data_IF_952419836430
#
_entry.id   IF_952419836430
#
_cell.length_a   1.000
_cell.length_b   1.000
_cell.length_c   1.000
_cell.angle_alpha   90.00
_cell.angle_beta   90.00
_cell.angle_gamma   90.00
#
_symmetry.space_group_name_H-M   'P 1'
#
loop_
_entity.id
_entity.type
_entity.pdbx_description
1 polymer ?
#
# COMPACT_ATOMS: atom_id res chain seq x y z
N UNK A 1 -2.96 -8.67 -11.08
CA UNK A 1 -3.27 -9.79 -12.05
C UNK A 1 -3.15 -10.94 -11.63
N UNK A 2 -3.80 -12.22 -11.53
CA UNK A 2 -3.50 -13.55 -10.66
C UNK A 2 -4.43 -14.47 -11.31
N UNK A 3 -4.28 -15.38 -10.82
CA UNK A 3 -5.07 -16.98 -11.60
C UNK A 3 -6.60 -16.22 -10.99
N UNK A 4 -7.48 -17.23 -11.61
CA UNK A 4 -9.38 -17.25 -11.35
C UNK A 4 -9.13 -17.60 -9.70
N UNK A 5 -10.39 -16.76 -8.80
CA UNK A 5 -9.92 -17.07 -7.08
C UNK A 5 -9.16 -16.78 -6.36
N UNK A 6 -7.48 -16.42 -7.05
CA UNK A 6 -6.57 -16.20 -6.34
C UNK A 6 -6.96 -15.00 -5.02
N UNK A 7 -8.05 -13.86 -5.16
CA UNK A 7 -8.42 -12.93 -4.14
C UNK A 7 -7.99 -11.44 -4.58
N UNK A 8 -7.86 -11.63 -5.67
CA UNK A 8 -7.14 -10.19 -6.55
C UNK A 8 -8.19 -9.15 -6.28
N UNK A 9 -9.93 -9.38 -6.55
CA UNK A 9 -10.92 -8.34 -5.95
C UNK A 9 -11.10 -8.21 -4.70
N UNK A 10 -11.26 -9.12 -3.75
CA UNK A 10 -11.58 -8.85 -2.63
C UNK A 10 -10.49 -8.39 -1.99
N UNK A 11 -8.83 -8.28 -2.12
CA UNK A 11 -7.55 -7.58 -1.64
C UNK A 11 -8.36 -5.80 -2.37
N UNK A 12 -8.56 -6.25 -3.42
CA UNK A 12 -8.88 -4.57 -4.05
C UNK A 12 -10.29 -3.88 -3.27
N UNK A 13 -11.09 -4.43 -2.84
CA UNK A 13 -12.26 -4.08 -1.96
C UNK A 13 -11.96 -4.04 -0.59
N UNK A 14 -11.09 -4.92 0.13
CA UNK A 14 -10.68 -4.79 1.54
C UNK A 14 -9.77 -3.08 1.49
N UNK A 15 -8.43 -2.99 0.84
CA UNK A 15 -8.25 -2.00 0.95
C UNK A 15 -8.66 -0.73 0.68
N UNK A 16 -9.48 -0.10 -0.66
CA UNK A 16 -9.94 0.85 -0.77
C UNK A 16 -11.01 0.63 -0.94
N UNK A 17 -11.94 -0.09 -0.17
CA UNK A 17 -13.58 0.43 -0.14
C UNK A 17 -13.48 0.36 1.34
N UNK A 18 -12.58 -0.36 2.62
CA UNK A 18 -13.09 -0.38 3.65
C UNK A 18 -14.28 -1.80 3.84
N UNK A 19 -14.27 -2.31 2.85
CA UNK A 19 -15.26 -4.00 2.59
C UNK A 19 -14.00 -4.91 3.64
N UNK A 20 -15.49 -5.14 4.74
CA UNK A 20 -14.76 -6.45 5.83
C UNK A 20 -14.32 -7.56 5.17
N UNK A 21 -13.41 -8.16 5.61
CA UNK A 21 -12.92 -9.46 4.78
C UNK A 21 -13.76 -10.88 4.86
N UNK A 22 -14.54 -10.79 5.81
CA UNK A 22 -15.65 -11.81 5.89
C UNK A 22 -16.42 -11.24 4.81
N UNK A 23 -17.18 -9.83 4.67
CA UNK A 23 -17.99 -9.47 3.37
C UNK A 23 -17.55 -10.14 1.99
N UNK A 24 -16.39 -10.22 1.81
CA UNK A 24 -15.59 -10.39 0.40
C UNK A 24 -15.92 -12.15 0.13
N UNK A 25 -16.84 -12.80 0.84
CA UNK A 25 -16.50 -14.12 0.68
C UNK A 25 -17.89 -13.91 -0.36
N UNK A 26 -18.70 -12.94 -0.22
CA UNK A 26 -19.92 -13.11 -1.35
C UNK A 26 -19.58 -12.49 -2.64
N UNK A 27 -18.39 -12.24 -2.76
CA UNK A 27 -17.82 -11.03 -4.12
C UNK A 27 -18.51 -11.95 -5.03
N UNK A 28 -18.94 -11.88 -5.99
CA UNK A 28 -19.12 -12.89 -7.74
C UNK A 28 -17.48 -12.44 -8.29
N UNK A 29 -17.71 -13.22 -8.84
CA UNK A 29 -16.40 -13.58 -10.21
C UNK A 29 -16.62 -12.51 -10.89
N UNK A 30 -15.14 -11.47 -10.91
CA UNK A 30 -14.87 -10.19 -11.80
C UNK A 30 -14.74 -10.98 -13.47
N UNK A 31 -15.65 -10.79 -13.97
CA UNK A 31 -15.84 -10.69 -15.50
C UNK A 31 -15.72 -9.98 -16.55
N UNK A 32 -15.15 -8.77 -16.02
CA UNK A 32 -15.09 -7.67 -17.21
C UNK A 32 -13.54 -6.88 -16.05
N UNK A 33 -12.98 -6.23 -16.82
CA UNK A 33 -12.06 -5.22 -16.51
C UNK A 33 -12.21 -3.91 -15.19
N UNK A 34 -11.99 -4.32 -14.33
CA UNK A 34 -12.58 -2.81 -13.20
C UNK A 34 -10.99 -2.27 -13.15
N UNK A 35 -11.17 -0.53 -13.58
CA UNK A 35 -10.75 -0.25 -13.44
C UNK A 35 -11.11 1.51 -12.18
N UNK A 36 -10.10 1.35 -11.30
CA UNK A 36 -10.27 2.33 -9.94
C UNK A 36 -9.21 3.00 -10.19
N UNK A 37 -9.63 4.40 -10.53
CA UNK A 37 -8.57 5.37 -10.17
C UNK A 37 -8.63 5.69 -8.69
N UNK A 38 -7.64 5.80 -8.15
CA UNK A 38 -7.24 6.43 -6.76
C UNK A 38 -7.07 7.70 -6.49
N UNK A 39 -7.32 8.66 -6.81
CA UNK A 39 -6.87 10.32 -6.49
C UNK A 39 -7.49 10.87 -5.38
N UNK A 40 -7.55 10.25 -4.17
CA UNK A 40 -7.47 10.82 -3.20
C UNK A 40 -7.03 11.77 -2.45
N UNK A 41 -5.50 11.88 -3.26
CA UNK A 41 -5.16 13.01 -3.07
C UNK A 41 -4.30 13.61 -4.40
N UNK A 42 -3.94 15.22 -4.22
CA UNK A 42 -3.06 15.31 -5.68
C UNK A 42 -1.50 14.35 -5.37
N UNK A 43 -1.58 14.01 -4.41
CA UNK A 43 0.11 13.53 -3.71
C UNK A 43 0.52 12.20 -4.24
N UNK A 44 -0.69 10.84 -4.07
CA UNK A 44 -1.17 9.71 -4.97
C UNK A 44 -2.08 9.17 -5.81
N UNK A 45 -1.94 9.75 -7.11
CA UNK A 45 -2.68 9.13 -8.20
C UNK A 45 -2.39 8.43 -8.69
N UNK A 46 -2.97 7.04 -8.93
CA UNK A 46 -3.01 5.88 -8.95
C UNK A 46 -4.03 5.28 -9.83
N UNK A 47 -3.91 4.45 -10.80
CA UNK A 47 -4.97 3.52 -11.17
C UNK A 47 -4.70 2.24 -11.05
N UNK A 48 -5.37 1.71 -10.18
CA UNK A 48 -5.58 0.00 -9.95
C UNK A 48 -6.32 -0.63 -11.25
N UNK A 49 -5.79 -1.79 -11.96
CA UNK A 49 -6.40 -2.59 -12.88
C UNK A 49 -7.12 -3.84 -12.61
N UNK A 50 -8.02 -3.78 -12.29
CA UNK A 50 -8.27 -5.36 -12.05
C UNK A 50 -8.77 -6.37 -13.31
N UNK A 51 -8.09 -7.05 -13.24
CA UNK A 51 -7.98 -8.01 -14.29
C UNK A 51 -8.89 -9.16 -14.34
N UNK A 52 -9.93 -9.75 -15.38
CA UNK A 52 -10.43 -10.96 -15.13
C UNK A 52 -9.39 -12.19 -14.82
N UNK A 53 -10.18 -13.50 -14.23
CA UNK A 53 -8.95 -14.52 -14.04
C UNK A 53 -8.52 -15.82 -15.17
N UNK A 54 -9.61 -15.49 -16.61
CA UNK A 54 -9.16 -15.77 -17.76
C UNK A 54 -8.64 -15.23 -18.55
N UNK A 55 -8.20 -14.20 -17.73
CA UNK A 55 -7.47 -12.83 -18.77
C UNK A 55 -6.28 -13.40 -20.07
N UNK A 56 -6.64 -13.90 -21.20
CA UNK A 56 -5.05 -14.13 -22.05
C UNK A 56 -4.87 -12.69 -22.78
N UNK A 57 -3.53 -11.86 -22.56
CA UNK A 57 -3.49 -10.83 -23.12
C UNK A 57 -3.87 -11.23 -24.72
N UNK A 58 -3.99 -12.04 -25.71
CA UNK A 58 -4.51 -11.93 -26.77
C UNK A 58 -6.09 -11.82 -27.19
N UNK A 59 -6.65 -11.44 -26.13
CA UNK A 59 -7.72 -11.13 -26.24
C UNK A 59 -8.10 -9.48 -26.26
N UNK A 60 -8.60 -9.04 -27.38
CA UNK A 60 -9.00 -7.04 -27.31
C UNK A 60 -9.91 -7.08 -26.04
N UNK A 61 -9.64 -6.49 -24.45
CA UNK A 61 -10.09 -5.77 -23.72
C UNK A 61 -10.82 -4.15 -24.57
N UNK A 62 -12.06 -4.76 -24.23
CA UNK A 62 -13.00 -3.10 -24.63
C UNK A 62 -13.59 -2.68 -23.79
N UNK A 63 -12.58 -1.37 -22.84
CA UNK A 63 -13.09 -0.65 -21.53
C UNK A 63 -13.35 0.83 -22.39
N UNK A 64 -14.77 0.94 -21.96
CA UNK A 64 -15.62 1.83 -21.99
C UNK A 64 -15.66 2.57 -23.99
N UNK A 65 -15.78 1.48 -24.42
CA UNK A 65 -15.94 1.40 -25.84
C UNK A 65 -14.42 1.81 -26.58
N UNK A 66 -13.10 2.12 -26.02
CA UNK A 66 -12.03 1.44 -26.61
C UNK A 66 -11.46 0.19 -26.40
N UNK A 67 -10.79 -0.23 -27.61
CA UNK A 67 -9.93 -1.13 -27.24
C UNK A 67 -8.64 -0.70 -27.11
N UNK A 68 -8.29 -1.37 -25.66
CA UNK A 68 -7.34 -1.58 -24.80
C UNK A 68 -6.06 -2.51 -25.20
N UNK A 69 -5.20 -2.15 -25.75
CA UNK A 69 -4.37 -3.36 -25.85
C UNK A 69 -3.42 -3.26 -24.96
N UNK A 70 -2.21 -4.58 -25.29
CA UNK A 70 -1.17 -4.71 -24.41
C UNK A 70 -0.14 -3.80 -24.47
N UNK A 71 0.08 -3.23 -25.88
CA UNK A 71 0.86 -2.36 -25.62
C UNK A 71 0.68 -1.20 -24.84
N UNK A 72 -0.34 -0.78 -24.46
CA UNK A 72 -1.11 0.82 -23.67
C UNK A 72 -1.26 0.57 -22.55
N UNK A 73 -1.23 -1.06 -22.28
CA UNK A 73 -1.10 -1.62 -20.83
C UNK A 73 0.10 -1.28 -20.06
N UNK A 74 1.02 -1.91 -20.49
CA UNK A 74 2.37 -2.62 -20.39
C UNK A 74 3.01 -0.97 -20.42
N UNK A 75 2.75 0.02 -21.40
CA UNK A 75 3.66 1.24 -21.93
C UNK A 75 3.85 1.89 -20.24
N UNK A 76 2.08 2.12 -19.59
CA UNK A 76 1.89 3.09 -18.42
C UNK A 76 1.63 2.48 -17.35
N UNK A 77 2.39 1.19 -17.26
CA UNK A 77 2.16 0.63 -15.81
C UNK A 77 3.52 1.05 -15.24
N UNK A 78 3.52 1.37 -14.05
CA UNK A 78 4.71 1.69 -13.30
C UNK A 78 5.83 0.41 -12.33
N UNK A 79 4.00 -0.73 -11.76
CA UNK A 79 4.26 -1.49 -10.96
C UNK A 79 2.87 -2.82 -11.38
N UNK A 80 3.34 -3.76 -11.57
CA UNK A 80 2.54 -5.24 -11.62
C UNK A 80 2.57 -5.93 -10.30
N UNK A 81 1.53 -6.14 -9.75
CA UNK A 81 1.45 -7.04 -8.75
C UNK A 81 0.56 -7.99 -9.36
N UNK A 82 0.92 -9.47 -9.26
CA UNK A 82 0.83 -10.67 -9.01
C UNK A 82 0.36 -11.79 -7.93
N UNK A 83 -0.99 -12.31 -7.68
CA UNK A 83 -1.08 -12.35 -6.58
C UNK A 83 -1.81 -14.14 -7.00
N UNK A 84 -0.70 -14.72 -6.10
CA UNK A 84 -0.57 -16.08 -6.05
C UNK A 84 -1.35 -16.65 -4.90
N UNK A 85 -2.33 -17.69 -4.72
CA UNK A 85 -3.29 -18.33 -3.90
C UNK A 85 -2.48 -19.37 -3.21
N UNK A 86 -1.50 -19.27 -2.59
CA UNK A 86 -0.92 -20.15 -1.11
C UNK A 86 -1.57 -21.57 -0.72
N UNK A 87 -2.94 -21.49 -1.03
CA UNK A 87 -3.89 -22.85 -0.80
C UNK A 87 -3.98 -23.68 -1.64
N UNK A 88 -3.88 -22.99 -2.88
CA UNK A 88 -4.36 -23.67 -4.34
C UNK A 88 -2.82 -24.61 -4.85
N UNK A 89 -2.47 -25.63 -4.06
CA UNK A 89 -1.43 -26.45 -4.73
C UNK A 89 -2.15 -27.37 -6.03
N UNK A 90 -1.58 -27.69 -6.75
CA UNK A 90 -0.29 -27.24 -7.36
C UNK A 90 0.54 -25.87 -8.16
N UNK A 91 0.81 -25.02 -7.64
CA UNK A 91 1.45 -23.95 -7.93
C UNK A 91 1.53 -23.47 -9.73
N UNK A 92 1.93 -24.77 -10.14
CA UNK A 92 2.92 -24.61 -11.66
C UNK A 92 2.14 -23.80 -12.83
N UNK A 93 0.43 -23.52 -13.07
CA UNK A 93 -0.70 -23.00 -13.78
C UNK A 93 0.01 -21.46 -13.37
N UNK A 94 -0.08 -20.96 -11.97
CA UNK A 94 0.79 -19.29 -11.80
C UNK A 94 1.22 -19.35 -12.19
N UNK A 95 2.47 -20.33 -11.77
CA UNK A 95 3.76 -19.69 -12.14
C UNK A 95 3.89 -19.52 -13.45
N UNK A 96 3.28 -20.54 -14.47
CA UNK A 96 3.25 -20.54 -16.04
C UNK A 96 2.69 -19.04 -16.56
N UNK A 97 1.41 -18.80 -15.83
CA UNK A 97 1.16 -17.48 -16.09
C UNK A 97 2.17 -16.36 -15.81
N UNK A 98 2.16 -16.18 -14.50
CA UNK A 98 3.68 -15.16 -14.10
C UNK A 98 4.16 -15.15 -15.36
N UNK A 99 5.28 -15.98 -15.38
CA UNK A 99 6.30 -15.73 -16.54
C UNK A 99 5.98 -15.84 -18.01
N UNK A 100 4.53 -15.98 -18.59
CA UNK A 100 3.64 -14.75 -19.41
C UNK A 100 4.03 -13.83 -19.28
N UNK A 101 3.22 -13.50 -18.54
CA UNK A 101 3.08 -12.12 -18.09
C UNK A 101 4.44 -11.04 -17.84
N UNK A 102 5.32 -11.54 -17.25
CA UNK A 102 6.75 -10.93 -17.06
C UNK A 102 7.17 -10.87 -18.21
N UNK A 103 7.29 -11.52 -19.17
CA UNK A 103 7.61 -11.95 -20.24
C UNK A 103 7.11 -11.29 -21.52
N UNK A 104 6.17 -10.80 -21.25
CA UNK A 104 5.18 -9.90 -22.01
C UNK A 104 5.60 -8.37 -21.92
N UNK A 105 5.29 -7.93 -20.85
CA UNK A 105 5.44 -6.73 -19.54
C UNK A 105 6.88 -6.08 -19.84
N UNK A 106 8.30 -7.13 -19.85
CA UNK A 106 9.59 -6.90 -19.80
C UNK A 106 9.82 -6.41 -21.04
N UNK A 107 9.05 -6.99 -21.79
CA UNK A 107 9.46 -6.48 -23.65
C UNK A 107 8.82 -5.35 -24.12
N UNK A 108 7.85 -4.59 -23.59
CA UNK A 108 7.77 -3.37 -23.70
C UNK A 108 7.65 -2.48 -22.98
N UNK A 109 8.25 -2.56 -21.44
CA UNK A 109 8.58 -1.55 -20.63
C UNK A 109 9.60 -2.42 -19.28
N UNK A 110 10.87 -2.16 -19.84
CA UNK A 110 11.84 -2.84 -18.94
C UNK A 110 11.71 -2.16 -17.60
N UNK A 111 11.22 -0.83 -16.99
CA UNK A 111 11.31 -0.19 -16.14
C UNK A 111 10.03 -0.47 -15.08
N UNK A 112 8.79 -2.20 -15.41
CA UNK A 112 8.23 -2.31 -14.69
C UNK A 112 8.79 -2.63 -13.17
N UNK A 113 8.36 -2.64 -12.82
CA UNK A 113 8.37 -3.39 -11.05
C UNK A 113 7.40 -4.29 -10.65
N UNK A 114 8.21 -5.45 -10.58
CA UNK A 114 7.16 -6.87 -10.50
C UNK A 114 6.98 -7.53 -8.97
N UNK A 115 6.25 -7.33 -8.55
CA UNK A 115 6.07 -7.63 -7.06
C UNK A 115 4.95 -8.45 -7.06
N UNK A 116 5.21 -9.93 -6.42
CA UNK A 116 4.75 -11.08 -6.11
C UNK A 116 3.73 -11.02 -5.00
N UNK A 117 2.43 -11.23 -4.50
CA UNK A 117 1.42 -11.38 -3.53
C UNK A 117 1.50 -13.00 -3.28
N UNK A 118 2.21 -13.77 -2.03
CA UNK A 118 1.53 -15.38 -1.69
C UNK A 118 0.71 -14.87 -0.77
N UNK A 119 -0.56 -14.74 -1.30
CA UNK A 119 -1.86 -14.44 -0.97
C UNK A 119 -2.24 -15.68 -0.06
N UNK A 120 -3.37 -15.45 0.39
CA UNK A 120 -3.68 -16.46 1.64
C UNK A 120 -3.65 -17.38 2.66
N UNK A 121 -2.35 -16.82 3.04
CA UNK A 121 -1.32 -17.09 4.29
C UNK A 121 -2.11 -17.37 5.71
N UNK A 122 -3.60 -17.15 5.76
CA UNK A 122 -4.46 -17.39 6.95
C UNK A 122 -4.83 -18.54 7.23
N UNK A 123 -4.35 -19.60 6.55
CA UNK A 123 -5.18 -20.65 6.41
C UNK A 123 -4.70 -21.75 7.40
N UNK A 124 -5.19 -22.75 7.96
CA UNK A 124 -4.72 -23.40 9.05
C UNK A 124 -3.52 -24.60 8.71
N UNK A 125 -2.72 -24.44 7.41
CA UNK A 125 -1.40 -24.90 6.96
C UNK A 125 -0.38 -23.93 7.52
N UNK A 126 -1.21 -22.83 7.21
CA UNK A 126 0.30 -21.34 7.61
C UNK A 126 0.35 -21.18 9.24
N UNK A 127 -0.38 -22.00 10.52
CA UNK A 127 -0.54 -21.55 11.65
C UNK A 127 1.10 -21.37 12.11
N UNK A 128 2.44 -21.81 11.61
CA UNK A 128 3.33 -21.51 12.03
C UNK A 128 4.04 -21.02 11.09
N UNK A 129 4.99 -19.86 11.38
CA UNK A 129 5.96 -19.55 11.04
C UNK A 129 6.55 -20.04 9.77
N UNK A 130 7.36 -20.96 10.48
CA UNK A 130 8.38 -21.95 9.56
C UNK A 130 7.83 -22.16 8.30
N UNK A 131 6.37 -22.24 8.47
CA UNK A 131 5.82 -23.12 6.86
C UNK A 131 5.65 -22.43 6.19
N UNK A 132 5.44 -20.82 6.27
CA UNK A 132 4.69 -19.29 5.69
C UNK A 132 6.98 -18.97 4.97
N UNK A 133 7.79 -19.43 5.80
CA UNK A 133 8.63 -19.37 5.34
C UNK A 133 9.47 -20.18 4.45
N UNK A 134 9.08 -21.65 4.82
CA UNK A 134 9.40 -22.31 3.23
C UNK A 134 8.51 -22.39 2.58
N UNK A 135 7.17 -22.40 2.24
CA UNK A 135 6.20 -21.95 1.56
C UNK A 135 6.81 -20.73 0.58
N UNK A 136 7.03 -19.63 1.04
CA UNK A 136 8.11 -18.34 0.44
C UNK A 136 9.01 -18.78 -0.44
N UNK A 137 9.95 -19.55 0.25
CA UNK A 137 11.33 -20.03 -0.38
C UNK A 137 11.19 -20.81 -1.68
N UNK A 138 10.52 -22.03 -1.46
CA UNK A 138 9.76 -22.18 -2.35
C UNK A 138 9.75 -21.80 -3.50
N UNK A 139 8.36 -21.28 -3.21
CA UNK A 139 7.81 -20.32 -4.88
C UNK A 139 8.90 -19.17 -5.01
N UNK A 140 9.86 -18.63 -4.55
CA UNK A 140 10.50 -17.97 -4.95
C UNK A 140 12.11 -18.42 -5.54
N UNK A 141 12.45 -19.89 -5.19
CA UNK A 141 13.00 -20.78 -6.23
C UNK A 141 12.18 -21.06 -7.35
N UNK A 142 11.47 -21.76 -7.59
CA UNK A 142 10.67 -21.84 -8.66
C UNK A 142 10.61 -20.96 -9.58
N UNK A 143 10.47 -19.09 -9.27
CA UNK A 143 9.94 -18.54 -10.11
C UNK A 143 11.45 -18.01 -10.52
N UNK A 144 12.27 -18.16 -9.48
CA UNK A 144 14.03 -17.49 -9.89
C UNK A 144 14.54 -18.37 -11.08
N UNK A 145 14.10 -20.20 -10.92
CA UNK A 145 14.63 -20.82 -11.36
C UNK A 145 14.33 -20.89 -13.32
N UNK A 146 12.94 -20.48 -13.13
CA UNK A 146 11.88 -20.38 -14.40
C UNK A 146 12.25 -19.15 -15.23
N UNK A 147 12.83 -18.16 -14.30
CA UNK A 147 13.53 -16.92 -14.88
C UNK A 147 14.59 -16.99 -15.43
N UNK A 148 15.12 -17.56 -14.71
CA UNK A 148 17.04 -17.56 -14.72
C UNK A 148 17.03 -18.66 -16.55
N UNK A 149 16.48 -19.20 -16.63
CA UNK A 149 16.18 -20.22 -17.93
C UNK A 149 15.84 -19.58 -18.96
N UNK A 150 14.96 -18.35 -18.82
CA UNK A 150 14.48 -17.13 -19.94
C UNK A 150 15.09 -15.87 -20.13
N UNK A 151 16.72 -16.21 -19.32
CA UNK A 151 18.14 -15.07 -19.53
C UNK A 151 17.40 -13.69 -19.31
N UNK A 152 16.92 -13.58 -18.48
CA UNK A 152 15.93 -12.13 -17.60
C UNK A 152 16.37 -11.60 -16.72
N UNK A 153 17.11 -10.61 -16.62
CA UNK A 153 17.72 -10.34 -15.33
C UNK A 153 16.77 -9.17 -14.89
N UNK A 154 15.24 -9.47 -14.03
CA UNK A 154 14.15 -9.09 -13.39
C UNK A 154 14.54 -9.56 -11.88
N UNK A 155 14.50 -8.42 -11.39
CA UNK A 155 14.27 -8.46 -9.84
C UNK A 155 12.87 -8.47 -9.81
N UNK A 156 12.70 -9.63 -8.67
CA UNK A 156 10.94 -9.75 -8.81
C UNK A 156 11.16 -9.51 -6.86
N UNK A 157 9.33 -8.90 -6.08
CA UNK A 157 9.80 -8.62 -5.06
C UNK A 157 8.50 -9.74 -4.15
N UNK A 158 8.68 -10.43 -3.26
CA UNK A 158 7.72 -11.48 -2.78
C UNK A 158 7.62 -10.69 -1.44
N UNK A 159 5.56 -11.16 -1.13
CA UNK A 159 5.53 -10.70 -0.01
C UNK A 159 4.26 -11.81 0.70
N UNK A 160 4.28 -11.94 1.80
CA UNK A 160 2.79 -12.97 2.44
C UNK A 160 1.79 -12.15 2.66
N UNK A 161 0.70 -12.24 2.06
CA UNK A 161 -0.11 -11.46 2.36
C UNK A 161 -1.51 -12.08 3.00
N UNK A 162 -2.07 -11.49 3.88
CA UNK A 162 -4.06 -11.72 4.16
C UNK A 162 -4.26 -11.04 4.05
N UNK A 163 -5.95 -10.83 3.50
CA UNK A 163 -7.02 -9.99 3.98
C UNK A 163 -7.52 -10.02 5.23
N UNK A 164 -7.05 -11.15 5.72
CA UNK A 164 -7.70 -11.00 7.48
C UNK A 164 -6.48 -10.33 8.44
N UNK A 165 -5.19 -10.15 7.89
CA UNK A 165 -4.33 -9.10 8.42
C UNK A 165 -3.77 -8.08 8.28
N UNK A 166 -3.39 -6.96 8.64
CA UNK A 166 -2.67 -5.92 7.80
C UNK A 166 -1.42 -5.92 7.30
N UNK A 167 -1.04 -7.47 6.75
CA UNK A 167 0.21 -8.05 5.96
C UNK A 167 -0.21 -7.01 4.28
N UNK A 168 -1.13 -6.84 4.16
CA UNK A 168 -1.39 -7.05 2.70
C UNK A 168 -1.95 -5.33 2.83
N UNK A 169 -1.93 -4.29 3.73
CA UNK A 169 -1.73 -3.23 3.78
C UNK A 169 -0.48 -2.80 3.86
N UNK A 170 0.63 -3.60 4.21
CA UNK A 170 2.29 -3.42 3.91
C UNK A 170 2.63 -3.61 3.39
N UNK A 171 2.12 -4.69 2.74
CA UNK A 171 2.79 -5.12 1.46
C UNK A 171 2.39 -4.32 -0.09
N UNK A 172 1.41 -3.63 0.24
CA UNK A 172 0.60 -2.29 -0.43
C UNK A 172 1.39 -1.51 -0.43
N UNK A 173 1.94 -1.02 0.99
CA UNK A 173 2.48 0.00 1.29
C UNK A 173 3.85 0.33 0.79
N UNK A 174 4.63 -0.92 0.75
CA UNK A 174 6.25 -1.07 -0.18
C UNK A 174 5.90 -0.87 -1.53
N UNK A 175 4.67 -1.33 -2.32
CA UNK A 175 4.58 -1.53 -3.80
C UNK A 175 4.43 0.19 -3.95
N UNK A 176 3.48 0.94 -3.30
CA UNK A 176 3.25 2.76 -3.52
C UNK A 176 4.14 3.23 -2.90
N UNK A 177 4.79 2.52 -2.43
CA UNK A 177 6.96 3.37 -1.93
C UNK A 177 7.39 3.34 -3.50
N UNK A 178 7.89 2.48 -4.05
CA UNK A 178 8.63 2.12 -5.03
C UNK A 178 8.18 2.93 -6.01
N UNK A 179 6.82 3.25 -6.42
CA UNK A 179 6.48 4.00 -7.54
C UNK A 179 6.79 5.26 -7.05
N UNK A 180 7.20 6.04 -5.88
CA UNK A 180 6.74 7.34 -6.03
C UNK A 180 8.57 7.76 -5.81
N UNK A 181 8.69 8.93 -6.89
CA UNK A 181 10.35 9.08 -7.79
C UNK A 181 10.43 10.05 -6.34
N UNK A 182 9.85 10.63 -5.31
CA UNK A 182 10.75 11.41 -4.74
C UNK A 182 10.93 10.66 -3.40
N UNK A 183 10.63 9.55 -3.53
CA UNK A 183 10.71 8.57 -1.63
C UNK A 183 11.65 8.76 -1.37
N UNK A 184 13.37 8.94 -1.66
CA UNK A 184 14.40 9.22 -0.97
C UNK A 184 14.76 10.40 -0.26
N UNK A 185 13.34 11.39 -1.30
CA UNK A 185 13.59 12.87 -0.60
C UNK A 185 12.89 12.77 1.09
N UNK A 186 11.65 12.50 0.96
CA UNK A 186 10.97 12.11 1.83
C UNK A 186 11.27 11.27 3.24
N UNK A 187 12.13 9.68 3.04
CA UNK A 187 12.53 9.14 3.66
C UNK A 187 14.18 10.42 4.70
N UNK A 188 14.79 11.08 3.83
CA UNK A 188 15.54 11.70 4.62
C UNK A 188 14.46 13.29 5.36
N UNK A 189 13.80 13.53 5.00
CA UNK A 189 12.90 14.67 5.82
C UNK A 189 12.28 13.82 7.11
N UNK A 190 11.90 12.91 7.30
CA UNK A 190 11.21 12.03 8.37
C UNK A 190 12.47 11.29 8.88
N UNK A 191 13.77 11.17 8.33
CA UNK A 191 14.92 10.83 9.42
C UNK A 191 15.31 12.16 10.11
N UNK A 192 15.25 13.43 9.40
CA UNK A 192 15.41 14.63 10.53
C UNK A 192 14.83 14.49 11.35
N UNK A 193 13.56 14.55 10.96
CA UNK A 193 12.36 14.57 11.79
C UNK A 193 12.58 13.87 13.20
N UNK A 194 12.88 12.52 12.97
CA UNK A 194 13.13 11.31 14.11
C UNK A 194 13.70 11.84 14.70
N UNK A 195 14.91 12.31 14.02
CA UNK A 195 16.87 12.77 14.90
C UNK A 195 16.09 13.67 15.68
N UNK A 196 15.30 14.57 15.11
CA UNK A 196 15.48 16.16 15.88
C UNK A 196 14.48 16.54 17.02
N UNK A 197 13.45 14.99 17.03
CA UNK A 197 12.52 15.23 18.08
C UNK A 197 12.96 13.66 18.70
N UNK A 198 13.58 12.89 18.84
CA UNK A 198 14.21 11.55 19.43
C UNK A 198 12.79 10.89 19.23
N UNK A 199 12.13 10.42 18.11
CA UNK A 199 11.27 9.71 18.04
C UNK A 199 12.14 8.37 17.76
N UNK A 200 11.11 7.22 18.10
CA UNK A 200 11.22 5.76 17.80
C UNK A 200 10.96 5.55 16.99
N UNK A 201 9.70 5.56 15.92
CA UNK A 201 9.70 5.65 14.45
C UNK A 201 8.20 6.64 14.04
N UNK A 202 8.53 6.84 12.71
CA UNK A 202 7.53 7.75 12.00
C UNK A 202 6.77 7.25 10.53
N UNK A 203 5.72 7.38 10.57
CA UNK A 203 4.61 6.67 9.52
C UNK A 203 3.83 8.26 8.70
N UNK A 204 3.88 8.10 7.39
CA UNK A 204 3.08 9.15 6.78
C UNK A 204 1.97 7.82 6.50
N UNK A 205 0.93 8.10 6.28
CA UNK A 205 -0.33 7.58 5.87
C UNK A 205 -0.92 7.93 5.07
N UNK A 206 -1.97 7.53 4.08
CA UNK A 206 -2.93 7.94 3.43
C UNK A 206 -4.07 7.49 4.58
N UNK A 207 -4.88 8.47 4.81
CA UNK A 207 -6.46 8.38 5.71
C UNK A 207 -7.25 7.41 5.43
N UNK A 208 -7.72 7.74 3.99
CA UNK A 208 -8.80 6.96 3.15
C UNK A 208 -8.29 5.22 3.03
N UNK A 209 -6.84 4.95 2.74
CA UNK A 209 -6.85 3.73 2.19
C UNK A 209 -5.79 3.08 2.97
N UNK A 210 -5.00 3.49 4.34
CA UNK A 210 -4.53 3.53 5.22
C UNK A 210 -2.96 2.91 4.74
N UNK A 211 -2.51 2.76 3.80
CA UNK A 211 -1.39 2.55 3.11
C UNK A 211 -0.37 4.07 3.57
N UNK A 212 1.08 3.57 4.18
CA UNK A 212 1.74 4.44 4.47
C UNK A 212 2.98 4.78 3.10
N UNK A 213 2.95 6.14 2.81
CA UNK A 213 3.44 6.76 1.60
C UNK A 213 4.98 6.56 1.73
N UNK A 214 5.62 7.16 3.14
CA UNK A 214 6.83 6.91 3.71
C UNK A 214 6.92 6.63 5.03
N UNK A 215 8.40 6.11 5.44
CA UNK A 215 8.52 5.63 6.55
C UNK A 215 9.87 5.89 6.72
N UNK A 216 10.09 5.98 7.94
CA UNK A 216 11.74 6.31 8.37
C UNK A 216 12.78 5.13 8.10
N UNK A 217 14.01 5.14 7.93
CA UNK A 217 15.05 4.07 8.03
C UNK A 217 15.29 2.49 8.76
N UNK A 218 14.35 2.64 10.06
CA UNK A 218 14.26 1.90 10.78
C UNK A 218 13.32 0.86 10.10
N UNK A 219 13.53 -0.65 10.66
CA UNK A 219 13.09 -1.32 10.24
C UNK A 219 11.63 -1.36 10.83
N UNK A 220 10.02 -1.88 9.50
CA UNK A 220 9.06 -1.51 10.23
C UNK A 220 8.54 -3.29 10.82
N UNK A 221 8.31 -2.51 11.98
CA UNK A 221 7.88 -3.42 12.71
C UNK A 221 6.21 -3.76 12.41
N UNK A 222 5.32 -4.57 11.86
CA UNK A 222 4.47 -5.30 12.12
C UNK A 222 3.23 -4.79 12.98
N UNK A 223 3.37 -5.00 14.41
CA UNK A 223 2.79 -4.66 15.69
C UNK A 223 2.44 -2.94 15.71
N UNK A 224 3.94 -2.34 15.73
CA UNK A 224 3.87 -1.02 15.26
C UNK A 224 2.59 -0.23 14.44
N UNK A 225 2.55 -1.03 12.99
CA UNK A 225 2.16 -0.63 12.06
C UNK A 225 0.49 -0.59 12.38
N UNK A 226 0.01 -1.82 12.87
CA UNK A 226 -1.27 -2.46 13.26
C UNK A 226 -1.42 -1.47 14.02
N UNK A 227 -0.48 -1.25 15.16
CA UNK A 227 -1.68 -0.44 16.00
C UNK A 227 -1.65 1.41 15.93
N UNK A 228 -0.63 1.86 14.43
CA UNK A 228 -1.05 3.30 14.44
C UNK A 228 -1.89 3.16 13.37
N UNK A 229 -2.31 1.84 12.70
CA UNK A 229 -3.10 1.76 11.49
C UNK A 229 -4.84 2.20 12.46
N UNK A 230 -4.92 1.29 13.35
CA UNK A 230 -6.03 1.16 14.14
C UNK A 230 -6.31 2.48 15.14
N UNK A 231 -5.13 3.39 15.30
CA UNK A 231 -5.26 4.70 16.28
C UNK A 231 -6.21 5.69 14.66
N UNK A 232 -5.34 5.60 13.83
CA UNK A 232 -6.17 6.26 12.80
C UNK A 232 -7.67 6.14 12.52
N UNK A 233 -8.38 4.77 12.74
CA UNK A 233 -9.37 4.60 13.12
C UNK A 233 -10.02 5.33 13.67
N UNK A 234 -9.57 5.17 15.01
CA UNK A 234 -10.11 5.68 16.02
C UNK A 234 -10.49 6.98 16.10
N UNK A 235 -9.43 7.79 15.66
CA UNK A 235 -9.60 9.10 15.37
C UNK A 235 -10.22 9.93 14.45
N UNK A 236 -10.44 9.46 13.12
CA UNK A 236 -11.62 9.41 12.15
C UNK A 236 -13.06 9.11 12.60
N UNK A 237 -13.15 7.79 12.98
CA UNK A 237 -14.66 7.47 13.89
C UNK A 237 -15.25 8.97 15.36
N UNK A 238 -14.15 9.12 16.26
CA UNK A 238 -14.57 9.46 16.54
C UNK A 238 -14.73 10.98 16.68
N UNK A 239 -13.91 11.56 15.14
CA UNK A 239 -14.36 12.68 14.32
C UNK A 239 -15.86 13.06 14.06
N UNK A 240 -15.79 11.95 13.32
CA UNK A 240 -17.27 11.31 12.70
C UNK A 240 -18.55 11.95 13.43
N UNK A 241 -18.42 11.40 14.38
CA UNK A 241 -19.73 11.86 15.47
C UNK A 241 -19.52 12.91 16.15
N UNK A 242 -17.81 14.04 16.45
CA UNK A 242 -18.59 14.78 17.29
C UNK A 242 -17.95 16.20 16.89
N UNK A 243 -16.75 15.91 15.08
CA UNK A 243 -16.24 16.82 14.91
C UNK A 243 -17.44 17.47 13.32
N UNK A 244 -18.62 16.66 13.22
CA UNK A 244 -19.18 17.65 12.40
C UNK A 244 -19.91 18.65 12.90
N UNK A 245 -20.05 19.64 11.96
CA UNK A 245 -20.97 20.41 12.57
C UNK A 245 -22.26 20.78 12.10
N UNK A 246 -23.23 21.37 13.16
CA UNK A 246 -24.78 21.18 12.88
C UNK A 246 -25.18 22.15 11.73
N UNK A 247 -24.35 22.24 11.09
CA UNK A 247 -24.76 23.73 10.00
C UNK A 247 -24.45 22.92 8.48
N UNK A 248 -25.68 21.93 7.99
CA UNK A 248 -26.28 21.10 7.10
C UNK A 248 -25.90 21.57 5.78
N UNK A 249 -24.98 22.88 5.43
CA UNK A 249 -24.04 22.74 3.56
C UNK A 249 -22.57 22.22 4.06
N UNK A 250 -22.05 21.10 3.94
CA UNK A 250 -21.18 21.45 3.53
C UNK A 250 -20.38 20.11 4.18
N UNK A 251 -19.83 18.86 3.06
CA UNK A 251 -19.51 17.56 3.03
C UNK A 251 -17.84 17.95 4.48
N UNK A 252 -18.20 17.76 5.65
CA UNK A 252 -17.22 18.45 6.53
C UNK A 252 -16.76 17.29 6.78
N UNK A 253 -15.35 17.36 5.67
CA UNK A 253 -14.28 15.98 6.20
C UNK A 253 -14.43 15.99 7.99
N UNK A 254 -14.40 15.00 8.58
CA UNK A 254 -13.87 14.76 9.75
C UNK A 254 -12.21 14.63 10.01
N UNK A 255 -11.47 15.21 8.87
CA UNK A 255 -9.96 15.32 9.35
C UNK A 255 -9.90 16.79 8.80
N UNK A 256 -9.49 17.70 9.37
CA UNK A 256 -9.44 19.00 8.62
C UNK A 256 -7.61 19.63 8.95
N UNK A 257 -7.44 20.55 8.73
CA UNK A 257 -6.18 20.75 8.93
C UNK A 257 -5.31 21.23 10.70
N UNK A 258 -6.22 20.99 11.71
CA UNK A 258 -5.66 21.44 12.49
C UNK A 258 -6.13 19.60 13.14
N UNK A 259 -6.31 18.89 12.56
CA UNK A 259 -6.70 17.50 13.03
C UNK A 259 -5.19 16.83 13.77
N UNK A 260 -5.50 16.27 15.59
CA UNK A 260 -4.54 16.12 16.15
C UNK A 260 -4.87 15.25 16.97
N UNK A 261 -3.91 13.91 17.31
CA UNK A 261 -4.56 13.20 18.61
C UNK A 261 -3.25 12.55 18.81
N UNK A 262 -3.43 12.48 20.45
CA UNK A 262 -2.53 11.93 21.13
C UNK A 262 -3.10 10.72 22.10
N UNK A 263 -2.62 9.49 21.79
CA UNK A 263 -2.62 8.42 22.14
C UNK A 263 -1.84 7.54 23.93
N UNK A 264 -1.49 7.86 24.79
CA UNK A 264 -0.57 7.62 25.70
C UNK A 264 -0.81 5.94 26.07
N UNK A 265 -0.04 5.19 26.02
CA UNK A 265 -0.16 3.90 26.47
C UNK A 265 0.47 3.66 27.62
N UNK A 266 0.21 2.11 28.72
CA UNK A 266 0.13 2.21 29.89
C UNK A 266 1.72 2.20 30.06
N UNK A 267 2.49 1.24 29.15
CA UNK A 267 3.85 1.03 28.87
C UNK A 267 4.76 2.36 28.55
N UNK A 268 4.11 3.23 28.35
CA UNK A 268 4.96 4.24 28.55
C UNK A 268 5.63 4.98 27.38
N UNK A 269 4.48 4.06 26.10
CA UNK A 269 4.69 4.73 24.25
C UNK A 269 3.13 5.92 24.78
N UNK A 270 4.07 6.73 23.57
CA UNK A 270 3.17 8.04 23.09
C UNK A 270 2.85 7.63 21.38
N UNK A 271 1.61 7.54 20.98
CA UNK A 271 1.01 7.48 20.03
C UNK A 271 0.93 9.13 19.34
N UNK A 272 1.48 9.88 18.65
CA UNK A 272 0.71 11.23 18.23
C UNK A 272 0.75 11.17 16.20
N UNK A 273 -0.33 12.00 16.32
CA UNK A 273 -1.26 11.85 15.19
C UNK A 273 -0.80 13.24 15.04
N UNK A 274 -0.77 13.77 13.85
CA UNK A 274 -1.08 15.05 13.28
C UNK A 274 -1.32 15.46 11.60
N UNK A 275 -1.95 16.03 11.46
CA UNK A 275 -2.36 16.13 9.73
C UNK A 275 -1.37 17.22 9.06
N UNK A 276 -0.85 16.30 7.91
CA UNK A 276 -0.15 17.20 7.13
C UNK A 276 -0.71 17.53 5.84
N UNK A 277 -1.42 16.89 5.23
CA UNK A 277 -2.72 17.69 4.47
C UNK A 277 -3.49 16.85 4.31
N UNK A 278 -5.06 17.44 3.53
CA UNK A 278 -6.48 16.98 3.86
C UNK A 278 -6.89 15.68 3.82
N UNK A 279 -5.36 14.43 3.38
CA UNK A 279 -5.34 13.02 3.00
C UNK A 279 -4.24 12.32 3.31
N UNK A 280 -3.20 13.26 3.97
CA UNK A 280 -1.78 12.36 4.96
C UNK A 280 -2.45 12.88 6.12
N UNK A 281 -1.65 12.05 6.40
CA UNK A 281 -1.22 12.17 8.45
C UNK A 281 -0.27 11.35 8.76
N UNK A 282 0.75 12.07 9.56
CA UNK A 282 1.72 11.85 9.89
C UNK A 282 1.34 11.01 11.26
N UNK A 283 2.16 9.70 12.09
CA UNK A 283 1.84 9.37 12.87
C UNK A 283 2.97 8.95 13.53
N UNK A 284 3.81 9.22 14.49
CA UNK A 284 4.80 9.00 15.27
C UNK A 284 4.63 8.34 16.71
N UNK A 285 5.67 7.62 16.66
CA UNK A 285 5.85 6.52 17.81
C UNK A 285 7.17 7.32 18.75
N UNK A 286 6.56 7.35 20.00
CA UNK A 286 7.46 8.15 21.16
C UNK A 286 7.41 7.59 22.69
N UNK A 287 8.28 8.08 23.37
CA UNK A 287 8.43 7.99 24.93
C UNK A 287 7.80 8.49 25.29
N UNK A 288 7.05 8.26 26.01
CA UNK A 288 6.53 9.61 27.19
C UNK A 288 7.20 10.53 27.64
N UNK A 289 8.82 10.63 28.05
CA UNK A 289 9.69 10.72 28.43
C UNK A 289 10.21 12.07 27.66
N UNK A 290 10.26 11.28 26.27
CA UNK A 290 10.65 12.52 24.57
C UNK A 290 9.46 13.40 24.96
N UNK A 291 8.38 13.09 25.29
CA UNK A 291 7.15 13.63 24.88
C UNK A 291 6.71 15.13 25.93
N UNK A 292 7.68 15.50 26.51
CA UNK A 292 7.72 16.54 27.77
C UNK A 292 7.74 17.82 27.21
N UNK A 293 8.45 18.11 25.88
CA UNK A 293 8.82 18.92 24.71
C UNK A 293 7.94 19.05 24.15
N UNK A 294 6.66 19.21 23.86
CA UNK A 294 5.62 18.79 22.55
C UNK A 294 5.46 20.19 22.02
N UNK A 295 5.87 21.39 22.55
CA UNK A 295 6.21 22.53 21.72
C UNK A 295 7.49 22.77 20.69
N UNK A 296 7.95 22.29 20.89
CA UNK A 296 9.15 21.81 20.05
C UNK A 296 8.61 20.53 18.88
N UNK A 297 8.22 20.02 19.20
CA UNK A 297 7.91 18.60 18.32
C UNK A 297 7.43 19.51 17.42
N UNK A 298 5.74 19.79 17.91
CA UNK A 298 4.73 20.89 17.17
C UNK A 298 5.57 21.40 15.79
N UNK A 299 6.38 22.35 16.36
CA UNK A 299 6.89 23.29 15.61
C UNK A 299 8.54 22.59 14.77
N UNK A 300 8.29 21.45 14.74
CA UNK A 300 9.65 20.75 13.82
C UNK A 300 8.43 19.85 12.85
N UNK A 301 7.54 19.46 13.40
CA UNK A 301 6.75 18.74 12.31
C UNK A 301 5.71 19.81 11.65
N UNK A 302 5.51 21.50 11.80
CA UNK A 302 5.13 22.16 11.21
C UNK A 302 6.32 22.87 10.31
N UNK A 303 7.86 22.43 10.55
CA UNK A 303 8.43 23.01 9.61
C UNK A 303 8.27 21.43 8.61
N UNK A 304 8.31 20.42 8.99
CA UNK A 304 7.94 19.33 8.21
C UNK A 304 7.28 19.54 7.30
N UNK A 305 5.71 19.69 7.53
CA UNK A 305 4.83 20.11 6.71
C UNK A 305 4.91 21.24 5.68
N UNK A 306 5.74 22.05 5.90
CA UNK A 306 6.21 22.59 5.06
C UNK A 306 6.96 22.62 4.02
N UNK A 307 7.92 21.48 4.42
CA UNK A 307 8.79 21.20 3.66
C UNK A 307 8.15 20.28 2.63
N UNK A 308 7.53 19.45 3.17
CA UNK A 308 6.50 18.56 2.21
C UNK A 308 5.86 19.12 0.96
N UNK A 309 4.96 19.98 1.72
CA UNK A 309 4.33 21.11 0.22
C UNK A 309 5.12 21.54 -0.78
N UNK A 310 6.55 21.98 -0.40
CA UNK A 310 7.43 22.30 -1.25
C UNK A 310 8.31 21.47 -2.15
N UNK A 311 8.19 19.40 -1.61
CA UNK A 311 8.94 18.94 -2.23
C UNK A 311 8.27 18.34 -3.09
N UNK A 312 6.70 18.22 -3.11
CA UNK A 312 5.62 18.09 -4.13
C UNK A 312 5.31 19.30 -4.93
N UNK A 313 5.85 20.19 -5.08
CA UNK A 313 5.21 21.57 -6.41
C UNK A 313 6.53 21.49 -6.98
N UNK A 314 7.02 20.59 -7.03
CA UNK A 314 8.18 20.26 -8.10
C UNK A 314 7.51 18.97 -9.15
N UNK A 315 7.01 19.86 -10.48
CA UNK A 315 7.64 20.03 -11.44
C UNK A 315 7.32 21.44 -11.96
N UNK A 316 8.29 22.35 -11.53
CA UNK A 316 8.52 23.61 -13.04
C UNK A 316 9.41 23.22 -13.92
N UNK A 317 8.78 22.75 -14.46
CA UNK A 317 9.71 22.05 -16.20
C UNK A 317 10.19 23.08 -16.43
N UNK A 318 11.17 22.96 -16.53
CA UNK A 318 12.59 23.65 -17.39
C UNK A 318 12.24 24.19 -18.53
N UNK A 319 12.00 25.01 -18.54
CA UNK A 319 11.63 25.59 -20.02
C UNK A 319 13.13 25.68 -20.58
#
# INVERSE_FOLDING_TARGET
>A
MGLRRSGKSSIQRVVFHKMSPHETLFLEGTNSLDIKYIANNSFVQFQIWDFPGDYDFKEDLVYGGQLVNEEMIFSNCGSIVFVIDAQDEPYAEALARLHDTVTRAHRYNPDILFEVFIHKVDGDLFLSDDHKIDCQREIQQQIMDEINDGELDIHMSFYLTSIYDHSIFEAFSKVVQKLIPQLPTLENLLNILITSCNMEKSFLFDVVSKVYIATDSNPVDMQSYELCSDMIDVVIDVSCIYGMKDDGEGDGLAYDSKSSSVIKLNNGMVLYLREVNNYLALVCLLRAENFMKQGIIDYNIDCFKSAIGDVFKAPKAIE
#
